data_IF_508758311026
#
_entry.id   IF_508758311026
#
_cell.length_a   1.000
_cell.length_b   1.000
_cell.length_c   1.000
_cell.angle_alpha   90.00
_cell.angle_beta   90.00
_cell.angle_gamma   90.00
#
_symmetry.space_group_name_H-M   'P 1'
#
loop_
_entity.id
_entity.type
_entity.pdbx_description
1 polymer ?
#
# COMPACT_ATOMS: atom_id res chain seq x y z
N UNK A 1 2.89 -6.71 10.61
CA UNK A 1 4.19 -5.87 10.45
C UNK A 1 3.73 -4.53 9.62
N UNK A 2 4.44 -3.36 9.49
CA UNK A 2 4.25 -2.27 8.98
C UNK A 2 5.54 -1.76 7.77
N UNK A 3 4.51 -1.94 6.54
CA UNK A 3 5.98 -0.95 5.58
C UNK A 3 5.06 -0.28 4.77
N UNK A 4 5.77 0.96 4.20
CA UNK A 4 5.61 1.73 3.70
C UNK A 4 4.99 1.57 2.24
N UNK A 5 5.52 0.47 1.68
CA UNK A 5 4.75 0.32 0.15
C UNK A 5 4.86 -0.80 -0.41
N UNK A 6 6.17 -1.94 0.01
CA UNK A 6 5.97 -3.29 -0.10
C UNK A 6 6.92 -3.94 0.45
N UNK A 7 6.46 -5.71 0.71
CA UNK A 7 7.68 -6.45 1.39
C UNK A 7 7.02 -7.70 1.46
N UNK A 8 8.45 -8.58 1.25
CA UNK A 8 8.10 -9.68 0.87
C UNK A 8 8.42 -10.89 2.13
N UNK A 9 8.12 -11.96 1.88
CA UNK A 9 7.85 -12.72 3.43
C UNK A 9 9.32 -13.17 3.69
N UNK A 10 10.15 -13.61 2.63
CA UNK A 10 11.45 -13.76 3.29
C UNK A 10 12.64 -12.53 3.64
N UNK A 11 11.52 -11.56 3.84
CA UNK A 11 12.57 -10.40 4.23
C UNK A 11 11.69 -9.90 5.95
N UNK A 12 11.06 -10.20 6.05
CA UNK A 12 10.33 -10.19 7.30
C UNK A 12 11.57 -10.73 8.34
N UNK A 13 11.49 -9.92 9.36
CA UNK A 13 12.34 -9.96 10.40
C UNK A 13 14.40 -9.77 10.20
N UNK A 14 14.28 -9.64 8.67
CA UNK A 14 15.89 -9.40 8.36
C UNK A 14 15.94 -7.66 8.75
N UNK A 15 17.61 -7.39 9.05
CA UNK A 15 18.08 -5.99 9.12
C UNK A 15 18.06 -5.57 7.53
N UNK A 16 17.13 -4.73 6.70
CA UNK A 16 17.36 -3.98 5.81
C UNK A 16 18.67 -3.80 5.04
N UNK A 17 18.88 -4.49 4.00
CA UNK A 17 20.01 -4.57 3.09
C UNK A 17 19.47 -3.18 2.41
N UNK A 18 20.64 -2.60 0.91
CA UNK A 18 20.22 -1.82 0.22
C UNK A 18 18.82 -1.92 -0.90
N UNK A 19 19.01 -3.14 -0.96
CA UNK A 19 17.80 -3.85 -2.35
C UNK A 19 16.85 -4.09 -1.81
N UNK A 20 16.73 -4.73 -0.19
CA UNK A 20 15.79 -4.45 0.35
C UNK A 20 15.26 -3.44 0.54
N UNK A 21 15.55 -1.92 1.21
CA UNK A 21 15.03 -0.82 1.15
C UNK A 21 14.69 -0.27 0.14
N UNK A 22 15.37 -0.19 -1.29
CA UNK A 22 15.06 -0.13 -2.32
C UNK A 22 13.18 -0.54 -2.74
N UNK A 23 12.88 -1.96 -2.65
CA UNK A 23 11.75 -2.54 -2.68
C UNK A 23 10.82 -1.94 -1.38
N UNK A 24 11.60 -1.88 0.22
CA UNK A 24 10.17 -1.11 1.02
C UNK A 24 9.80 0.13 0.41
N UNK A 25 10.76 1.29 -0.15
CA UNK A 25 10.50 2.62 0.10
C UNK A 25 10.02 2.44 -1.52
N UNK A 26 10.31 1.99 -3.07
CA UNK A 26 9.56 1.72 -4.18
C UNK A 26 8.87 0.97 -4.80
N UNK A 27 9.11 -0.33 -4.44
CA UNK A 27 8.44 -1.31 -4.45
C UNK A 27 8.39 -1.75 -5.67
N UNK A 28 7.40 -3.05 -6.67
CA UNK A 28 8.29 -3.85 -7.55
C UNK A 28 7.29 -2.75 -8.78
N UNK A 29 8.11 -2.27 -9.57
CA UNK A 29 8.09 -1.98 -10.46
C UNK A 29 7.71 -2.34 -11.59
N UNK A 30 7.53 -2.99 -13.03
CA UNK A 30 7.32 -3.49 -13.66
C UNK A 30 8.21 -3.14 -15.13
N UNK A 31 9.01 -2.05 -14.98
CA UNK A 31 9.85 -1.61 -15.99
C UNK A 31 8.91 -0.60 -17.27
N UNK A 32 7.43 -0.88 -17.06
CA UNK A 32 6.60 0.02 -17.91
C UNK A 32 6.08 1.64 -17.03
N UNK A 33 5.86 2.72 -18.28
CA UNK A 33 5.42 4.36 -17.37
C UNK A 33 4.04 4.41 -18.20
N UNK A 34 3.21 5.08 -17.30
CA UNK A 34 1.83 4.89 -17.80
C UNK A 34 2.14 6.56 -19.09
N UNK A 35 1.15 7.18 -19.30
CA UNK A 35 0.83 8.32 -20.35
C UNK A 35 2.00 9.85 -19.64
N UNK A 36 1.84 9.24 -18.51
CA UNK A 36 1.68 10.71 -17.59
C UNK A 36 3.20 10.35 -16.81
N UNK A 37 4.01 9.63 -17.57
CA UNK A 37 5.65 9.31 -16.96
C UNK A 37 5.65 8.62 -15.22
N UNK A 38 4.71 7.91 -14.42
CA UNK A 38 4.81 7.28 -13.76
C UNK A 38 4.92 6.17 -13.78
N UNK A 39 5.47 5.05 -13.01
CA UNK A 39 6.15 3.65 -13.26
C UNK A 39 4.73 3.16 -13.16
N UNK A 40 4.46 2.27 -13.67
CA UNK A 40 3.77 1.31 -13.97
C UNK A 40 4.16 0.24 -12.57
N UNK A 41 3.51 -0.31 -11.47
CA UNK A 41 3.60 -0.79 -10.15
C UNK A 41 3.05 -2.39 -10.52
N UNK A 42 3.63 -2.92 -10.28
CA UNK A 42 3.38 -4.92 -10.00
C UNK A 42 2.07 -4.91 -8.56
N UNK A 43 0.91 -5.30 -8.64
CA UNK A 43 0.37 -5.45 -7.38
C UNK A 43 1.10 -6.45 -6.63
N UNK A 44 1.93 -6.25 -6.10
CA UNK A 44 2.62 -7.38 -5.26
C UNK A 44 1.73 -8.35 -4.15
N UNK A 45 0.60 -7.48 -3.77
CA UNK A 45 0.00 -7.96 -2.93
C UNK A 45 -0.97 -9.00 -3.43
N UNK A 46 -1.37 -9.32 -4.73
CA UNK A 46 -1.91 -10.81 -5.21
C UNK A 46 -0.94 -11.54 -5.45
N UNK A 47 0.68 -11.24 -4.96
CA UNK A 47 1.77 -12.43 -4.99
C UNK A 47 2.24 -12.56 -3.33
N UNK A 48 1.50 -11.81 -2.97
CA UNK A 48 1.65 -12.72 -1.60
C UNK A 48 0.57 -13.71 -0.51
N UNK A 49 1.61 -15.10 -0.64
CA UNK A 49 1.30 -16.00 -0.03
C UNK A 49 1.82 -15.90 1.77
N UNK A 50 2.31 -15.29 2.31
CA UNK A 50 3.04 -15.01 3.49
C UNK A 50 1.96 -15.36 4.60
N UNK A 51 2.47 -16.16 5.91
CA UNK A 51 1.69 -15.99 6.93
C UNK A 51 1.02 -15.42 7.91
N UNK A 52 2.77 -13.76 8.05
CA UNK A 52 2.16 -12.69 8.36
C UNK A 52 0.72 -11.93 8.13
N UNK A 53 0.60 -10.77 8.75
CA UNK A 53 -0.35 -9.88 8.00
C UNK A 53 0.82 -8.89 7.44
N UNK A 54 0.07 -7.99 6.74
CA UNK A 54 0.88 -6.80 6.03
C UNK A 54 0.05 -5.80 5.96
N UNK A 55 0.26 -4.56 6.87
CA UNK A 55 -0.43 -3.83 6.99
C UNK A 55 0.85 -2.81 6.34
N UNK A 56 0.20 -1.85 5.25
CA UNK A 56 1.21 -0.75 4.71
C UNK A 56 0.30 0.23 4.34
N UNK A 57 1.21 1.17 2.64
CA UNK A 57 0.75 2.56 2.64
C UNK A 57 1.50 3.08 0.99
N UNK A 58 1.20 4.13 1.05
CA UNK A 58 1.94 4.60 0.33
C UNK A 58 1.34 4.96 -1.56
N UNK A 59 0.18 4.17 -1.64
CA UNK A 59 -0.16 4.00 -3.01
C UNK A 59 -2.08 4.07 -2.36
N UNK A 60 -2.32 5.49 -2.63
CA UNK A 60 -3.67 6.21 -2.32
C UNK A 60 -5.00 5.05 -2.91
N UNK A 61 -5.74 4.41 -1.77
CA UNK A 61 -6.88 3.86 -2.68
C UNK A 61 -8.18 4.53 -1.84
N UNK A 62 -9.11 4.43 -2.35
CA UNK A 62 -10.59 5.19 -1.88
C UNK A 62 -10.68 4.72 -0.57
N UNK A 63 -10.72 3.21 -0.47
CA UNK A 63 -11.34 2.41 0.75
C UNK A 63 -10.08 1.39 1.01
N UNK A 64 -9.87 1.27 2.52
CA UNK A 64 -8.56 0.32 2.73
C UNK A 64 -8.74 -0.89 2.18
N UNK A 65 -7.69 -1.64 1.38
CA UNK A 65 -8.17 -2.61 0.30
C UNK A 65 -7.05 -3.84 0.88
N UNK A 66 -7.84 -4.72 1.04
CA UNK A 66 -7.30 -6.07 1.41
C UNK A 66 -7.37 -7.03 0.52
N UNK A 67 -6.00 -8.03 0.16
CA UNK A 67 -5.88 -8.26 -0.74
C UNK A 67 -5.18 -9.68 -0.20
N UNK A 68 -5.54 -11.08 0.33
CA UNK A 68 -5.15 -12.04 0.66
C UNK A 68 -4.93 -11.48 2.44
N UNK A 69 -3.64 -11.70 2.98
CA UNK A 69 -3.20 -11.30 4.27
C UNK A 69 -2.19 -9.99 4.28
N UNK A 70 -2.66 -9.50 3.10
CA UNK A 70 -2.09 -7.19 2.99
C UNK A 70 -3.53 -6.34 3.09
N UNK A 71 -3.14 -5.53 3.76
CA UNK A 71 -3.92 -4.37 3.75
C UNK A 71 -3.34 -3.14 3.41
N UNK A 72 -4.29 -2.46 2.65
CA UNK A 72 -3.32 -1.00 2.27
C UNK A 72 -4.44 -0.12 3.08
N UNK A 73 -3.76 0.72 4.30
CA UNK A 73 -4.66 1.51 4.78
C UNK A 73 -4.44 3.03 4.08
N UNK A 74 -3.61 3.24 3.09
CA UNK A 74 -3.31 4.60 2.70
C UNK A 74 -4.65 5.00 1.96
N UNK A 75 -5.63 5.98 2.65
CA UNK A 75 -6.50 6.25 2.13
C UNK A 75 -6.70 7.72 1.13
N UNK A 76 -5.24 8.18 1.12
CA UNK A 76 -5.07 9.42 0.92
C UNK A 76 -6.06 10.36 1.78
N UNK A 77 -5.74 10.88 3.05
CA UNK A 77 -5.88 11.84 3.48
C UNK A 77 -5.40 13.39 3.46
N UNK A 78 -4.21 13.26 2.82
CA UNK A 78 -3.81 14.51 2.21
C UNK A 78 -4.41 14.81 1.19
N UNK A 79 -5.07 14.37 -0.17
CA UNK A 79 -5.67 14.27 -1.28
C UNK A 79 -7.35 14.33 -0.86
N UNK A 80 -7.57 14.90 0.17
CA UNK A 80 -9.19 14.96 0.65
C UNK A 80 -10.11 14.00 0.66
N UNK A 81 -9.68 12.79 0.74
CA UNK A 81 -10.34 11.40 1.54
C UNK A 81 -10.46 11.14 2.53
N UNK A 82 -9.43 10.26 3.48
CA UNK A 82 -9.58 9.90 4.54
C UNK A 82 -8.20 9.65 5.52
N UNK A 83 -8.26 9.98 6.53
CA UNK A 83 -7.24 9.16 7.35
C UNK A 83 -8.06 7.30 8.04
N UNK A 84 -7.44 6.28 7.56
CA UNK A 84 -7.57 5.30 7.80
C UNK A 84 -6.78 4.45 9.17
N UNK A 85 -7.40 3.32 10.03
CA UNK A 85 -6.52 2.44 11.09
C UNK A 85 -6.83 1.51 11.26
N UNK A 86 -6.27 0.36 11.08
CA UNK A 86 -6.10 -0.91 11.32
C UNK A 86 -6.56 -1.49 12.68
N UNK A 87 -7.49 -2.16 13.39
CA UNK A 87 -6.94 -2.49 14.84
C UNK A 87 -6.59 -4.00 14.56
N UNK A 88 -5.51 -4.39 15.41
CA UNK A 88 -5.66 -5.76 15.44
C UNK A 88 -5.64 -6.57 17.19
N UNK A 89 -5.95 -7.71 17.00
CA UNK A 89 -6.10 -8.57 16.27
C UNK A 89 -7.86 -8.66 15.24
N UNK A 90 -8.50 -7.72 15.32
CA UNK A 90 -9.94 -7.82 15.06
C UNK A 90 -9.75 -7.45 13.69
N UNK A 91 -8.69 -7.28 12.80
CA UNK A 91 -8.40 -6.51 11.64
C UNK A 91 -10.21 -5.62 11.08
N UNK A 92 -10.26 -4.93 12.21
CA UNK A 92 -11.28 -4.23 11.81
C UNK A 92 -10.54 -2.28 11.16
N UNK A 93 -11.10 -1.61 10.35
CA UNK A 93 -11.10 -0.47 10.00
C UNK A 93 -11.55 0.54 10.40
N UNK A 94 -11.30 1.55 10.70
CA UNK A 94 -11.85 2.83 11.28
C UNK A 94 -11.18 4.09 10.37
N UNK A 95 -12.20 4.97 9.61
CA UNK A 95 -11.76 6.14 9.09
C UNK A 95 -12.06 7.54 9.44
N UNK A 96 -11.51 8.40 9.41
CA UNK A 96 -12.26 9.99 9.69
C UNK A 96 -11.92 10.43 8.58
N UNK A 97 -12.60 11.75 8.24
CA UNK A 97 -12.83 12.32 6.85
C UNK A 97 -11.67 13.41 6.69
N UNK A 98 -10.93 13.48 5.38
CA UNK A 98 -10.23 14.60 5.74
C UNK A 98 -11.35 16.33 5.37
N UNK A 99 -10.31 17.06 5.65
CA UNK A 99 -10.73 18.67 5.53
C UNK A 99 -9.64 19.06 4.51
N UNK A 100 -9.31 18.26 3.73
CA UNK A 100 -7.93 18.78 2.41
C UNK A 100 -8.91 18.88 1.41
N UNK A 101 -9.08 19.52 0.14
CA UNK A 101 -9.60 19.70 -1.07
C UNK A 101 -9.58 17.80 -1.68
N UNK A 102 -10.12 17.42 -2.33
CA UNK A 102 -10.63 16.25 -3.05
C UNK A 102 -9.40 16.25 -4.30
N UNK A 103 -9.14 15.34 -4.62
CA UNK A 103 -8.17 15.01 -5.56
C UNK A 103 -8.15 13.78 -6.22
N UNK A 104 -9.02 13.48 -7.14
CA UNK A 104 -9.16 11.46 -7.43
C UNK A 104 -8.26 11.16 -8.31
N UNK A 105 -7.14 12.30 -8.46
CA UNK A 105 -6.13 12.29 -9.77
C UNK A 105 -5.30 11.01 -8.81
N UNK A 106 -5.03 11.62 -7.85
CA UNK A 106 -3.73 10.84 -6.64
C UNK A 106 -4.33 9.11 -6.48
N UNK A 107 -5.37 8.73 -6.81
CA UNK A 107 -5.59 7.06 -6.75
C UNK A 107 -5.17 6.42 -7.35
N UNK A 108 -5.21 5.33 -6.64
CA UNK A 108 -5.12 4.30 -7.42
C UNK A 108 -5.74 3.79 -7.97
N UNK A 109 -6.36 2.59 -9.30
CA UNK A 109 -7.02 1.88 -10.07
C UNK A 109 -7.10 0.58 -9.82
N UNK A 110 -7.29 -0.01 -9.57
CA UNK A 110 -7.12 -1.54 -9.26
C UNK A 110 -8.11 -2.38 -10.27
N UNK A 111 -7.48 -3.05 -11.35
CA UNK A 111 -8.73 -3.73 -11.54
C UNK A 111 -9.16 -5.42 -10.94
N UNK A 112 -10.60 -5.70 -10.43
CA UNK A 112 -10.77 -6.93 -10.24
C UNK A 112 -9.70 -8.42 -10.82
#
# INVERSE_FOLDING_TARGET
>A
MHTQRAMKEKDIGKKPNKQMRSYLLFGAVTGETWPDGRPVRKDWAKEYHGKPWIVYGHTPVKEPRFVGRTVNIDTGCVFGNQLSALTYPELKTVSVPSSMPYDDSRFQHFTS
#
